data_IF_219691188020
#
_entry.id   IF_219691188020
#
_cell.length_a   1.000
_cell.length_b   1.000
_cell.length_c   1.000
_cell.angle_alpha   90.00
_cell.angle_beta   90.00
_cell.angle_gamma   90.00
#
_symmetry.space_group_name_H-M   'P 1'
#
loop_
_entity.id
_entity.type
_entity.pdbx_description
1 polymer ?
#
# COMPACT_ATOMS: atom_id res chain seq x y z
N UNK A 1 11.06 -16.80 -3.60
CA UNK A 1 10.63 -17.58 -2.61
C UNK A 1 10.57 -18.37 -1.80
N UNK A 2 11.68 -19.45 -1.32
CA UNK A 2 12.00 -20.37 -0.36
C UNK A 2 13.42 -19.32 0.62
N UNK A 3 13.37 -18.24 0.46
CA UNK A 3 14.71 -17.49 0.96
C UNK A 3 14.19 -16.14 1.29
N UNK A 4 12.61 -15.26 0.94
CA UNK A 4 11.91 -14.33 1.39
C UNK A 4 11.19 -14.78 2.58
N UNK A 5 10.58 -13.96 3.48
CA UNK A 5 10.16 -13.14 5.29
C UNK A 5 8.94 -14.14 4.81
N UNK A 6 7.91 -13.83 4.14
CA UNK A 6 6.59 -13.90 3.38
C UNK A 6 6.43 -15.53 3.15
N UNK A 7 7.57 -16.39 3.02
CA UNK A 7 7.36 -17.51 2.56
C UNK A 7 7.38 -18.66 4.50
N UNK A 8 7.93 -17.66 5.77
CA UNK A 8 8.88 -18.64 6.28
C UNK A 8 8.13 -18.08 7.76
N UNK A 9 7.61 -16.60 8.07
CA UNK A 9 7.33 -15.99 8.80
C UNK A 9 6.24 -15.51 9.03
N UNK A 10 5.20 -16.28 9.82
CA UNK A 10 3.77 -15.77 10.15
C UNK A 10 3.60 -14.26 10.57
N UNK A 11 4.93 -14.17 11.58
CA UNK A 11 4.64 -12.71 12.34
C UNK A 11 5.12 -11.60 11.46
N UNK A 12 6.43 -12.20 9.94
CA UNK A 12 6.42 -11.15 9.19
C UNK A 12 5.32 -11.09 8.33
N UNK A 13 4.19 -11.64 8.04
CA UNK A 13 2.65 -11.49 7.43
C UNK A 13 1.85 -10.71 8.33
N UNK A 14 1.58 -11.07 9.42
CA UNK A 14 0.92 -10.56 10.17
C UNK A 14 1.54 -8.63 10.18
N UNK A 15 2.90 -8.36 10.15
CA UNK A 15 3.31 -7.02 10.26
C UNK A 15 3.10 -6.63 8.96
N UNK A 16 3.38 -6.85 7.97
CA UNK A 16 3.52 -6.35 6.50
C UNK A 16 1.67 -5.58 5.94
N UNK A 17 0.61 -6.94 6.74
CA UNK A 17 -0.32 -6.69 6.72
C UNK A 17 -1.25 -6.06 7.89
N UNK A 18 -0.26 -5.37 8.25
CA UNK A 18 -1.42 -4.38 9.34
C UNK A 18 -0.56 -3.02 9.13
N UNK A 19 -0.15 -2.82 7.83
CA UNK A 19 -0.04 -0.97 7.65
C UNK A 19 -1.17 -0.66 7.51
N UNK A 20 -2.45 -1.00 6.84
CA UNK A 20 -3.59 -0.30 6.86
C UNK A 20 -3.99 0.11 8.23
N UNK A 21 -4.30 -1.07 9.14
CA UNK A 21 -4.82 -1.03 10.67
C UNK A 21 -3.08 0.49 11.03
N UNK A 22 -2.23 0.40 11.14
CA UNK A 22 -1.49 1.57 11.48
C UNK A 22 -1.82 2.70 10.70
N UNK A 23 -2.22 2.97 9.86
CA UNK A 23 -2.72 3.96 9.10
C UNK A 23 -3.65 4.68 9.28
N UNK A 24 -4.99 3.31 9.50
CA UNK A 24 -6.33 4.54 9.83
C UNK A 24 -6.60 4.47 11.31
N UNK A 25 -5.45 3.58 11.91
CA UNK A 25 -5.23 4.31 13.62
C UNK A 25 -4.64 5.41 13.76
N UNK A 26 -3.57 6.11 13.25
CA UNK A 26 -2.96 7.10 12.97
C UNK A 26 -3.77 8.34 12.26
N UNK A 27 -4.70 8.29 11.86
CA UNK A 27 -5.71 8.60 11.18
C UNK A 27 -6.96 9.09 12.28
N UNK A 28 -7.08 8.29 13.07
CA UNK A 28 -7.99 8.54 14.24
C UNK A 28 -7.71 9.22 15.42
N UNK A 29 -6.16 9.39 15.53
CA UNK A 29 -5.38 9.91 16.77
C UNK A 29 -5.06 11.51 16.48
N UNK A 30 -4.54 11.64 14.87
CA UNK A 30 -4.60 13.22 14.06
C UNK A 30 -3.80 14.25 15.56
N UNK A 31 -2.72 13.81 15.40
CA UNK A 31 -2.44 14.86 16.79
C UNK A 31 -1.95 15.75 16.41
N UNK A 32 -1.54 15.76 14.52
CA UNK A 32 -1.18 16.67 14.17
C UNK A 32 -2.07 17.56 12.96
N UNK A 33 -3.73 17.12 13.15
CA UNK A 33 -4.97 18.13 12.79
C UNK A 33 -4.76 17.92 11.37
N UNK A 34 -4.07 16.61 10.35
CA UNK A 34 -4.04 16.17 9.28
C UNK A 34 -5.23 16.35 8.61
N UNK A 35 -5.37 16.70 7.44
CA UNK A 35 -6.27 15.90 6.16
C UNK A 35 -5.82 14.35 6.19
N UNK A 36 -4.51 14.70 5.97
CA UNK A 36 -3.90 13.26 5.07
C UNK A 36 -2.96 12.63 5.35
N UNK A 37 -2.94 11.18 5.07
CA UNK A 37 -2.39 10.18 6.05
C UNK A 37 -1.77 8.93 4.68
N UNK A 38 -0.30 9.55 4.54
CA UNK A 38 0.48 7.83 4.20
C UNK A 38 1.14 7.29 4.92
N UNK A 39 1.47 6.22 4.28
CA UNK A 39 2.72 4.96 4.65
C UNK A 39 3.58 5.14 4.13
N UNK A 40 4.66 5.47 4.91
CA UNK A 40 6.09 5.38 4.17
C UNK A 40 6.65 3.79 4.62
N UNK A 41 7.09 2.82 4.19
CA UNK A 41 8.01 2.10 4.74
C UNK A 41 9.26 1.72 5.06
N UNK A 42 9.73 1.44 6.03
CA UNK A 42 10.58 1.76 7.39
C UNK A 42 12.01 1.27 6.01
N UNK A 43 11.98 0.30 5.79
CA UNK A 43 12.31 -0.46 4.23
C UNK A 43 12.68 0.17 3.01
N UNK A 44 11.83 1.09 2.93
CA UNK A 44 12.38 2.61 1.78
C UNK A 44 13.99 2.63 1.75
N UNK A 45 13.89 2.14 0.66
CA UNK A 45 15.43 2.64 -0.38
C UNK A 45 16.47 0.84 -0.10
N UNK A 46 15.74 0.12 0.49
CA UNK A 46 16.36 -1.37 0.70
C UNK A 46 17.64 -1.56 1.03
N UNK A 47 18.26 -0.27 2.29
CA UNK A 47 19.35 -0.37 2.29
C UNK A 47 20.54 0.25 1.81
N UNK A 48 20.02 1.10 0.64
CA UNK A 48 20.65 2.43 0.32
C UNK A 48 19.87 3.80 -0.07
N UNK A 49 20.78 4.66 1.17
CA UNK A 49 20.02 5.75 1.14
C UNK A 49 19.84 6.84 0.26
N UNK A 50 18.14 6.47 0.43
CA UNK A 50 17.28 7.33 -0.55
C UNK A 50 16.12 8.55 0.57
N UNK A 51 16.58 9.78 0.10
CA UNK A 51 15.97 10.50 0.96
C UNK A 51 15.62 11.62 -0.33
N UNK A 52 14.42 12.95 -0.21
CA UNK A 52 14.62 13.91 -0.65
C UNK A 52 15.71 14.78 -0.99
N UNK A 53 14.99 15.65 -1.71
CA UNK A 53 16.53 16.78 -2.18
C UNK A 53 16.83 17.41 -0.84
N UNK A 54 18.57 17.52 -0.15
CA UNK A 54 19.16 18.03 1.09
C UNK A 54 18.27 19.00 1.79
N UNK A 55 17.84 19.99 0.95
CA UNK A 55 16.88 21.33 1.93
C UNK A 55 15.48 21.22 1.42
N UNK A 56 14.41 20.24 1.36
CA UNK A 56 13.55 20.46 0.91
C UNK A 56 12.82 19.43 2.03
N UNK A 57 11.84 19.98 2.43
CA UNK A 57 10.46 19.35 2.93
C UNK A 57 9.73 18.72 2.05
N UNK A 58 9.61 17.16 1.67
CA UNK A 58 9.09 16.63 0.94
C UNK A 58 7.95 16.44 1.45
N UNK A 59 6.66 16.65 0.87
CA UNK A 59 5.43 16.71 1.02
C UNK A 59 4.90 16.03 -0.53
N UNK A 60 3.81 15.01 -0.31
CA UNK A 60 3.41 14.73 -1.67
C UNK A 60 1.72 15.00 -2.45
N UNK A 61 2.27 16.45 -2.54
CA UNK A 61 1.13 17.53 -2.71
C UNK A 61 0.12 17.38 -3.44
N UNK A 62 0.70 16.83 -4.82
CA UNK A 62 0.23 16.69 -6.08
C UNK A 62 -1.02 15.29 -5.76
N UNK A 63 -0.86 14.66 -4.35
CA UNK A 63 -2.03 13.21 -4.14
C UNK A 63 -2.68 13.89 -2.77
N UNK A 64 -2.42 14.69 -2.38
CA UNK A 64 -3.14 15.41 -1.16
C UNK A 64 -4.42 16.63 -2.05
N UNK A 65 -5.01 16.03 -3.22
CA UNK A 65 -5.97 17.35 -3.65
C UNK A 65 -7.36 16.93 -3.45
N UNK A 66 -8.44 17.61 -3.54
CA UNK A 66 -10.08 17.37 -2.99
C UNK A 66 -10.21 16.74 -4.23
N UNK A 67 -9.87 16.39 -5.30
CA UNK A 67 -10.55 15.44 -6.48
C UNK A 67 -10.24 14.01 -5.48
N UNK A 68 -9.52 13.51 -4.80
CA UNK A 68 -8.97 12.17 -4.22
C UNK A 68 -9.51 11.88 -2.80
N UNK A 69 -9.97 12.79 -2.29
CA UNK A 69 -10.48 12.89 -0.86
C UNK A 69 -11.24 11.22 -1.07
N UNK A 70 -11.70 10.62 -2.03
CA UNK A 70 -12.54 8.89 -1.94
C UNK A 70 -11.84 8.25 -2.24
N UNK A 71 -10.12 8.43 -2.32
CA UNK A 71 -9.10 7.77 -2.93
C UNK A 71 -8.28 7.39 -2.02
N UNK A 72 -7.82 6.03 -2.50
CA UNK A 72 -6.55 5.15 -1.36
C UNK A 72 -5.33 5.49 -3.18
N UNK A 73 -4.40 5.99 -2.98
CA UNK A 73 -3.31 6.45 -3.46
C UNK A 73 -2.46 4.75 -3.30
N UNK A 74 -2.00 4.77 -4.63
CA UNK A 74 -0.87 2.84 -4.72
C UNK A 74 -0.08 3.47 -5.91
N UNK A 75 1.36 2.85 -5.51
CA UNK A 75 1.77 2.95 -6.80
C UNK A 75 2.22 1.56 -7.58
N UNK A 76 1.83 1.29 -8.58
CA UNK A 76 1.37 0.28 -9.80
C UNK A 76 2.94 -0.18 -10.51
N UNK A 77 3.69 -0.96 -10.31
CA UNK A 77 5.24 -1.87 -10.54
C UNK A 77 4.57 -2.10 -12.39
N UNK A 78 3.62 -2.30 -12.67
CA UNK A 78 3.33 -3.08 -13.81
C UNK A 78 3.12 -2.76 -15.12
N UNK A 79 3.13 -2.19 -16.39
CA UNK A 79 1.73 -1.72 -17.10
C UNK A 79 0.66 -2.54 -17.37
N UNK A 80 0.33 -3.54 -17.23
CA UNK A 80 -0.64 -4.27 -17.25
C UNK A 80 -1.79 -3.56 -16.35
N UNK A 81 -3.28 -3.92 -16.39
CA UNK A 81 -4.39 -3.46 -15.62
C UNK A 81 -4.19 -4.53 -14.48
N UNK A 82 -4.04 -3.73 -13.11
CA UNK A 82 -4.34 -4.84 -11.82
C UNK A 82 -5.56 -5.92 -11.80
N UNK A 83 -6.69 -5.31 -12.49
CA UNK A 83 -8.04 -6.08 -12.71
C UNK A 83 -7.80 -7.73 -13.62
N UNK A 84 -6.38 -7.72 -14.27
CA UNK A 84 -6.14 -8.72 -15.23
C UNK A 84 -5.58 -10.47 -14.52
N UNK A 85 -5.23 -10.17 -13.47
CA UNK A 85 -4.36 -10.82 -12.66
C UNK A 85 -4.84 -11.69 -11.89
N UNK A 86 -5.60 -13.01 -12.33
CA UNK A 86 -6.14 -14.52 -10.80
C UNK A 86 -5.07 -14.16 -9.80
N UNK A 87 -5.85 -14.47 -8.50
CA UNK A 87 -5.08 -15.11 -7.29
C UNK A 87 -3.61 -16.07 -7.87
N UNK A 88 -4.23 -16.83 -8.54
CA UNK A 88 -3.72 -17.96 -8.72
C UNK A 88 -2.18 -17.58 -9.41
N UNK A 89 -2.26 -16.42 -10.40
CA UNK A 89 -0.73 -15.78 -10.98
C UNK A 89 -0.09 -14.86 -9.65
N UNK A 90 -0.37 -14.87 -8.55
CA UNK A 90 0.16 -13.68 -7.93
C UNK A 90 0.55 -14.46 -6.72
N UNK A 91 -0.35 -15.26 -5.71
CA UNK A 91 -0.27 -15.85 -4.51
C UNK A 91 1.01 -17.02 -4.65
N UNK A 92 2.13 -16.17 -4.05
CA UNK A 92 3.18 -17.16 -3.42
C UNK A 92 3.91 -17.05 -4.74
N UNK A 93 3.63 -16.03 -5.31
CA UNK A 93 5.05 -16.01 -6.53
C UNK A 93 5.93 -14.50 -6.19
N UNK A 94 6.66 -14.76 -6.93
CA UNK A 94 7.64 -13.60 -7.11
C UNK A 94 7.45 -12.54 -8.35
N UNK A 95 6.27 -12.17 -8.01
CA UNK A 95 5.53 -10.83 -9.13
C UNK A 95 5.34 -10.02 -7.98
N UNK A 96 5.84 -8.91 -8.20
CA UNK A 96 5.29 -7.25 -7.30
C UNK A 96 4.08 -6.94 -8.73
N UNK A 97 2.95 -6.53 -8.37
CA UNK A 97 2.26 -5.58 -8.79
C UNK A 97 1.92 -4.58 -8.36
N UNK A 98 2.00 -4.06 -7.20
CA UNK A 98 1.66 -3.00 -6.86
C UNK A 98 3.01 -2.77 -5.59
N UNK A 99 3.68 -1.29 -5.32
CA UNK A 99 4.38 -1.38 -4.04
C UNK A 99 4.15 -1.45 -2.69
N UNK A 100 4.93 -2.26 -2.13
CA UNK A 100 4.32 -2.26 -0.43
C UNK A 100 4.82 -0.75 -0.07
N UNK A 101 5.62 -0.01 -0.75
CA UNK A 101 6.41 0.85 0.20
C UNK A 101 5.83 2.33 0.14
N UNK A 102 4.64 2.73 -0.45
CA UNK A 102 3.77 3.82 -0.50
C UNK A 102 2.07 3.60 -0.41
N UNK A 103 1.41 3.77 0.45
CA UNK A 103 0.25 3.63 0.51
C UNK A 103 -0.64 4.94 1.49
N UNK A 104 -1.38 5.45 0.74
CA UNK A 104 -2.48 6.13 1.73
C UNK A 104 -3.12 7.08 1.00
N UNK A 105 -3.99 8.25 1.54
CA UNK A 105 -5.28 9.21 1.20
C UNK A 105 -5.97 10.00 2.13
N UNK A 106 -7.00 10.34 2.17
CA UNK A 106 -7.24 11.32 2.71
C UNK A 106 -7.69 10.64 4.16
N UNK A 107 -7.99 11.31 5.09
CA UNK A 107 -8.79 10.60 6.82
C UNK A 107 -10.11 9.89 6.36
N UNK A 108 -11.09 10.44 5.38
CA UNK A 108 -12.23 10.73 5.63
C UNK A 108 -12.47 8.82 4.32
N UNK A 109 -11.37 8.19 3.51
CA UNK A 109 -11.67 7.16 3.27
C UNK A 109 -10.56 6.41 3.46
N UNK A 110 -9.67 6.68 4.54
CA UNK A 110 -8.93 5.37 5.26
C UNK A 110 -10.03 4.64 5.97
N UNK A 111 -11.25 4.93 6.47
CA UNK A 111 -11.99 3.84 7.63
C UNK A 111 -12.13 2.98 6.60
N UNK A 112 -12.89 3.18 5.93
CA UNK A 112 -13.60 1.88 4.39
C UNK A 112 -12.50 1.37 4.15
N UNK A 113 -11.49 2.00 3.51
CA UNK A 113 -10.63 0.86 2.94
C UNK A 113 -9.89 -0.20 3.88
N UNK A 114 -9.53 0.59 5.10
CA UNK A 114 -9.12 -0.50 6.62
C UNK A 114 -9.84 -1.83 6.46
N UNK A 115 -11.63 -1.04 6.37
CA UNK A 115 -12.41 -2.06 6.71
C UNK A 115 -12.47 -2.79 5.14
N UNK A 116 -12.17 -3.32 4.12
CA UNK A 116 -12.06 -3.64 3.14
C UNK A 116 -11.17 -4.45 3.19
N UNK A 117 -9.70 -3.90 3.69
CA UNK A 117 -8.72 -4.83 3.67
C UNK A 117 -8.36 -5.75 4.61
N UNK A 118 -9.10 -5.48 5.52
CA UNK A 118 -9.57 -6.30 6.36
C UNK A 118 -10.47 -7.50 6.44
N UNK A 119 -11.76 -7.01 5.73
CA UNK A 119 -12.42 -8.21 5.18
C UNK A 119 -11.50 -9.30 4.41
N UNK A 120 -10.97 -8.98 3.20
CA UNK A 120 -10.61 -9.43 2.24
C UNK A 120 -8.64 -10.46 2.88
N UNK A 121 -8.54 -9.55 3.91
CA UNK A 121 -7.12 -10.47 4.38
C UNK A 121 -7.63 -11.68 5.48
N UNK A 122 -8.68 -11.60 5.87
CA UNK A 122 -9.09 -12.44 6.62
C UNK A 122 -9.74 -13.42 5.48
N UNK A 123 -10.51 -12.99 4.67
CA UNK A 123 -11.17 -13.79 3.58
C UNK A 123 -9.75 -14.86 2.90
N UNK A 124 -8.85 -14.11 2.47
CA UNK A 124 -7.94 -14.84 2.48
C UNK A 124 -6.87 -15.72 3.65
N UNK A 125 -6.94 -15.68 4.65
CA UNK A 125 -6.08 -16.42 6.03
C UNK A 125 -7.42 -17.81 6.07
N UNK A 126 -8.86 -17.16 5.96
CA UNK A 126 -9.87 -18.88 6.28
C UNK A 126 -9.18 -19.54 5.33
N UNK A 127 -9.50 -19.09 3.80
CA UNK A 127 -8.98 -19.93 2.21
C UNK A 127 -7.67 -20.64 2.62
N UNK A 128 -7.19 -20.05 2.95
CA UNK A 128 -5.07 -20.43 3.08
C UNK A 128 -4.74 -20.00 1.77
N UNK A 129 -4.47 -18.70 1.89
CA UNK A 129 -3.97 -17.99 1.29
C UNK A 129 -3.27 -16.76 1.92
N UNK A 130 -2.33 -17.80 2.17
CA UNK A 130 -1.13 -16.39 3.25
C UNK A 130 0.27 -15.42 2.61
N UNK A 131 0.07 -14.47 2.92
CA UNK A 131 1.09 -13.85 1.81
C UNK A 131 0.88 -12.62 2.36
N UNK A 132 2.13 -11.77 1.42
CA UNK A 132 2.47 -10.27 1.93
C UNK A 132 1.06 -9.17 1.47
N UNK A 133 1.63 -8.03 1.99
CA UNK A 133 0.43 -6.91 2.34
C UNK A 133 0.30 -6.79 0.48
N UNK A 134 0.93 -6.79 -0.57
CA UNK A 134 1.14 -6.80 -1.98
C UNK A 134 -0.34 -7.35 -2.87
N UNK A 135 -0.23 -8.74 -2.23
CA UNK A 135 -1.27 -9.63 -2.63
C UNK A 135 -2.30 -8.89 -2.45
N UNK A 136 -2.81 -8.68 -1.03
CA UNK A 136 -3.69 -7.95 -0.61
C UNK A 136 -4.30 -6.82 -0.89
N UNK A 137 -3.64 -6.02 -1.07
CA UNK A 137 -3.35 -4.76 -1.79
C UNK A 137 -4.42 -5.25 -3.48
N UNK A 138 -3.73 -5.96 -4.06
CA UNK A 138 -4.06 -6.08 -5.22
C UNK A 138 -5.53 -6.62 -5.35
N UNK A 139 -6.26 -7.42 -4.35
CA UNK A 139 -7.15 -7.75 -4.24
C UNK A 139 -8.43 -7.00 -4.00
N UNK A 140 -8.44 -5.86 -3.19
CA UNK A 140 -8.73 -4.67 -2.47
C UNK A 140 -8.76 -3.68 -3.72
N UNK A 141 -8.38 -3.62 -4.86
CA UNK A 141 -8.17 -2.73 -6.06
C UNK A 141 -9.20 -3.60 -6.96
N UNK A 142 -8.93 -5.20 -7.04
CA UNK A 142 -9.91 -5.83 -8.32
C UNK A 142 -11.06 -6.13 -7.32
N UNK A 143 -11.39 -5.93 -6.31
CA UNK A 143 -13.06 -5.39 -5.46
C UNK A 143 -13.73 -4.04 -5.40
N UNK A 144 -12.72 -3.40 -5.30
CA UNK A 144 -13.06 -1.96 -5.93
C UNK A 144 -12.33 -1.05 -6.61
N UNK A 145 -12.29 -1.15 -7.89
CA UNK A 145 -10.89 -0.13 -8.52
C UNK A 145 -11.37 1.23 -8.25
N UNK A 146 -12.52 1.91 -7.99
CA UNK A 146 -12.97 2.99 -7.97
C UNK A 146 -12.19 3.96 -6.47
N UNK A 147 -12.43 3.27 -5.59
CA UNK A 147 -11.71 3.36 -4.55
C UNK A 147 -10.04 4.26 -4.47
N UNK A 148 -9.56 3.71 -5.82
CA UNK A 148 -8.11 3.92 -5.76
C UNK A 148 -7.83 4.63 -6.82
N UNK A 149 -6.64 5.08 -6.24
CA UNK A 149 -5.75 6.48 -7.46
C UNK A 149 -4.69 5.70 -7.64
N UNK A 150 -4.50 5.05 -8.84
CA UNK A 150 -2.86 3.97 -9.59
C UNK A 150 -1.83 5.30 -9.96
N UNK A 151 -1.15 5.09 -9.13
CA UNK A 151 0.17 5.75 -9.72
C UNK A 151 1.04 5.15 -10.51
N UNK A 152 1.22 5.11 -12.32
CA UNK A 152 2.43 4.29 -12.39
C UNK A 152 4.09 4.28 -11.69
N UNK A 153 4.70 3.55 -11.14
CA UNK A 153 6.33 3.95 -10.91
C UNK A 153 6.82 3.00 -10.39
N UNK A 154 7.99 2.89 -10.04
CA UNK A 154 8.54 2.01 -9.46
C UNK A 154 8.75 1.68 -7.64
N UNK A 155 9.95 1.06 -7.07
CA UNK A 155 10.14 1.05 -5.81
C UNK A 155 9.83 1.83 -4.95
N UNK A 156 11.15 2.93 -5.53
CA UNK A 156 11.76 4.00 -4.96
C UNK A 156 11.39 5.27 -5.61
N UNK A 157 10.08 5.65 -6.56
CA UNK A 157 9.78 6.64 -6.98
C UNK A 157 9.11 7.68 -6.37
N UNK A 158 8.98 6.87 -4.92
CA UNK A 158 7.89 7.67 -4.38
C UNK A 158 8.62 9.88 -4.38
N UNK A 159 9.64 9.83 -3.61
CA UNK A 159 10.32 11.00 -3.46
C UNK A 159 10.58 11.90 -5.08
N UNK A 160 10.65 11.21 -5.96
CA UNK A 160 10.38 12.01 -7.35
C UNK A 160 9.39 12.02 -8.14
N UNK A 161 8.41 11.06 -7.88
CA UNK A 161 6.82 11.24 -8.03
C UNK A 161 6.08 12.24 -7.44
N UNK A 162 6.18 12.09 -6.15
CA UNK A 162 5.21 12.61 -5.45
C UNK A 162 6.05 14.31 -4.58
N UNK A 163 5.62 15.48 -5.41
CA UNK A 163 6.05 17.11 -4.94
C UNK A 163 5.18 17.71 -5.22
#
# INVERSE_FOLDING_TARGET
>A
MKTHPESKSSDYIILMNSKPYLLYFASQRNPFQSDWFYWLDAGYGHGVARFPNENEQWSPSNVMVKSLTQKITIIKLVPHNLADFPISSIYRKNVALISGEFLGGSAQIIPRFYSLYSNVFQGLVQGGYVDDDQTTLVICYQKNPTMFNVVTGDWHSVFDMFH
#
